data_IF_040317289057
#
_entry.id   IF_040317289057
#
_cell.length_a   1.000
_cell.length_b   1.000
_cell.length_c   1.000
_cell.angle_alpha   90.00
_cell.angle_beta   90.00
_cell.angle_gamma   90.00
#
_symmetry.space_group_name_H-M   'P 1'
#
loop_
_entity.id
_entity.type
_entity.pdbx_description
1 polymer ?
#
# COMPACT_ATOMS: atom_id res chain seq x y z
N UNK A 1 4.45 1.60 34.77
CA UNK A 1 5.37 2.46 33.85
C UNK A 1 5.29 3.52 33.25
N UNK A 2 4.04 3.84 32.61
CA UNK A 2 3.49 5.31 32.15
C UNK A 2 3.08 5.89 33.65
N UNK A 3 3.25 5.31 35.19
CA UNK A 3 2.64 5.95 36.29
C UNK A 3 3.39 7.44 36.48
N UNK A 4 5.29 7.30 35.96
CA UNK A 4 5.54 8.40 36.03
C UNK A 4 5.50 9.47 35.04
N UNK A 5 5.41 9.15 34.07
CA UNK A 5 5.03 10.20 32.55
C UNK A 5 3.60 10.43 33.06
N UNK A 6 2.62 9.91 33.60
CA UNK A 6 1.60 10.60 33.68
C UNK A 6 1.13 12.08 34.04
N UNK A 7 2.05 12.54 34.68
CA UNK A 7 2.53 14.20 35.38
C UNK A 7 2.98 15.15 34.21
N UNK A 8 2.82 14.62 33.10
CA UNK A 8 3.54 15.74 32.52
C UNK A 8 3.17 15.89 30.78
N UNK A 9 1.83 16.44 30.27
CA UNK A 9 1.29 16.18 28.93
C UNK A 9 2.68 16.88 27.91
N UNK A 10 3.21 17.65 28.14
CA UNK A 10 4.38 18.25 27.12
C UNK A 10 5.17 16.97 26.84
N UNK A 11 5.82 16.22 28.23
CA UNK A 11 6.57 15.34 27.82
C UNK A 11 5.91 13.83 27.23
N UNK A 12 5.00 14.09 27.29
CA UNK A 12 4.22 12.31 26.48
C UNK A 12 4.20 11.59 25.60
N UNK A 13 4.76 12.44 24.63
CA UNK A 13 4.63 12.24 23.09
C UNK A 13 5.94 11.44 23.02
N UNK A 14 7.35 12.13 23.57
CA UNK A 14 8.65 11.35 23.70
C UNK A 14 8.89 10.46 24.19
N UNK A 15 8.15 10.11 25.45
CA UNK A 15 8.20 8.78 26.53
C UNK A 15 7.64 8.13 25.92
N UNK A 16 6.09 8.26 25.05
CA UNK A 16 5.41 7.14 24.30
C UNK A 16 6.37 6.83 23.27
N UNK A 17 6.94 7.43 22.29
CA UNK A 17 7.73 6.99 21.28
C UNK A 17 8.83 6.10 21.42
N UNK A 18 9.61 6.65 22.53
CA UNK A 18 10.60 5.90 23.26
C UNK A 18 10.55 4.69 23.61
N UNK A 19 9.76 4.66 24.72
CA UNK A 19 9.39 3.57 25.35
C UNK A 19 8.24 2.30 24.31
N UNK A 20 7.75 3.23 23.03
CA UNK A 20 7.35 1.80 21.95
C UNK A 20 8.49 1.56 21.42
N UNK A 21 9.33 2.50 20.75
CA UNK A 21 10.28 1.51 19.95
C UNK A 21 11.18 0.77 20.80
N UNK A 22 11.92 1.07 21.65
CA UNK A 22 12.76 0.41 22.68
C UNK A 22 12.02 -1.15 23.03
N UNK A 23 10.91 -0.94 23.26
CA UNK A 23 9.75 -1.82 23.55
C UNK A 23 9.86 -2.94 22.14
N UNK A 24 9.97 -2.17 20.88
CA UNK A 24 9.84 -3.23 19.55
C UNK A 24 11.64 -4.07 19.08
N UNK A 25 12.29 -3.35 19.74
CA UNK A 25 13.48 -3.78 19.15
C UNK A 25 14.34 -4.06 19.96
N UNK A 26 13.54 -4.61 21.17
CA UNK A 26 14.18 -5.16 22.26
C UNK A 26 13.18 -6.93 21.69
N UNK A 27 12.08 -7.08 20.94
CA UNK A 27 11.50 -8.54 20.39
C UNK A 27 12.28 -9.08 19.83
N UNK A 28 12.97 -10.59 20.33
CA UNK A 28 13.15 -11.46 19.41
C UNK A 28 12.00 -12.06 18.33
N UNK A 29 12.76 -12.58 17.29
CA UNK A 29 12.06 -13.75 16.55
C UNK A 29 11.35 -14.42 17.20
N UNK A 30 11.61 -14.87 18.47
CA UNK A 30 10.73 -15.75 18.94
C UNK A 30 9.85 -15.36 19.95
N UNK A 31 9.66 -13.91 20.20
CA UNK A 31 8.68 -13.15 20.84
C UNK A 31 7.15 -13.76 20.39
N UNK A 32 6.74 -13.84 21.50
CA UNK A 32 5.24 -14.38 21.01
C UNK A 32 3.85 -13.32 20.65
N UNK A 33 4.37 -11.83 21.08
CA UNK A 33 4.08 -10.94 20.70
C UNK A 33 4.09 -10.80 18.77
N UNK A 34 5.69 -11.17 18.54
CA UNK A 34 5.82 -11.06 17.18
C UNK A 34 5.26 -11.83 16.09
N UNK A 35 4.95 -13.51 16.93
CA UNK A 35 4.56 -14.88 16.70
C UNK A 35 2.86 -14.12 16.33
N UNK A 36 2.25 -13.17 17.29
CA UNK A 36 0.77 -13.09 17.64
C UNK A 36 0.79 -11.96 15.98
N UNK A 37 1.60 -10.79 15.78
CA UNK A 37 1.04 -10.14 14.24
C UNK A 37 1.38 -10.76 13.42
N UNK A 38 2.51 -11.58 13.25
CA UNK A 38 2.55 -12.33 12.05
C UNK A 38 1.20 -13.29 11.54
N UNK A 39 0.91 -13.95 12.92
CA UNK A 39 -0.91 -15.00 13.02
C UNK A 39 -2.07 -13.70 12.51
N UNK A 40 -1.84 -12.82 13.03
CA UNK A 40 -3.08 -11.54 12.87
C UNK A 40 -3.12 -11.32 11.03
N UNK A 41 -2.49 -10.88 10.78
CA UNK A 41 -2.17 -10.85 9.13
C UNK A 41 -3.26 -11.68 8.38
N UNK A 42 -3.32 -12.56 8.82
CA UNK A 42 -4.15 -14.02 7.85
C UNK A 42 -5.00 -14.66 9.22
N UNK A 43 -5.29 -14.18 10.20
CA UNK A 43 -6.04 -15.47 10.95
C UNK A 43 -6.78 -14.91 11.69
N UNK A 44 -8.72 -14.00 12.01
CA UNK A 44 -9.06 -13.83 12.25
C UNK A 44 -9.48 -13.65 13.96
N UNK A 45 -9.15 -14.69 14.72
CA UNK A 45 -8.95 -14.81 16.29
C UNK A 45 -7.76 -13.93 16.65
N UNK A 46 -6.61 -14.30 16.05
CA UNK A 46 -5.06 -13.88 16.10
C UNK A 46 -4.95 -12.24 16.50
N UNK A 47 -5.96 -11.54 15.26
CA UNK A 47 -6.47 -10.08 14.96
C UNK A 47 -6.98 -9.47 15.82
N UNK A 48 -8.00 -10.57 16.38
CA UNK A 48 -8.67 -9.57 17.90
C UNK A 48 -7.94 -9.98 18.81
N UNK A 49 -6.83 -10.92 19.47
CA UNK A 49 -6.17 -10.90 20.37
C UNK A 49 -4.92 -9.51 20.28
N UNK A 50 -4.89 -9.15 19.15
CA UNK A 50 -3.81 -8.52 19.03
C UNK A 50 -4.69 -7.03 19.04
N UNK A 51 -5.63 -7.19 18.69
CA UNK A 51 -6.45 -5.71 19.00
C UNK A 51 -6.66 -5.18 20.48
N UNK A 52 -7.26 -6.36 21.02
CA UNK A 52 -7.36 -6.56 22.98
C UNK A 52 -6.44 -6.06 23.14
N UNK A 53 -5.16 -6.38 22.87
CA UNK A 53 -3.63 -6.71 23.30
C UNK A 53 -3.29 -4.98 23.09
N UNK A 54 -3.31 -4.47 21.85
CA UNK A 54 -2.98 -3.16 21.62
C UNK A 54 -3.95 -1.71 22.37
N UNK A 55 -5.58 -2.28 22.61
CA UNK A 55 -6.46 -1.68 23.66
C UNK A 55 -5.93 -1.31 24.68
N UNK A 56 -5.13 -2.64 25.52
CA UNK A 56 -4.34 -2.46 26.71
C UNK A 56 -3.25 -1.55 26.83
N UNK A 57 -2.74 -1.71 25.79
CA UNK A 57 -1.07 -1.21 26.08
C UNK A 57 -0.84 0.27 25.10
N UNK A 58 -2.28 0.85 24.14
CA UNK A 58 -2.22 2.00 23.66
C UNK A 58 -3.55 2.75 24.22
N UNK A 59 -4.24 2.40 24.03
CA UNK A 59 -5.82 3.03 24.30
C UNK A 59 -6.13 3.10 25.77
N UNK A 60 -5.87 2.48 26.50
CA UNK A 60 -6.12 2.23 27.97
C UNK A 60 -5.08 3.38 28.77
N UNK A 61 -3.89 3.67 28.22
CA UNK A 61 -2.93 5.30 29.15
C UNK A 61 -3.50 6.60 28.54
N UNK A 62 -3.88 6.49 26.77
CA UNK A 62 -3.82 7.19 26.51
C UNK A 62 -5.35 8.02 26.68
N UNK A 63 -6.28 7.42 27.23
CA UNK A 63 -7.64 7.48 27.71
C UNK A 63 -7.78 8.16 28.73
N UNK A 64 -6.23 7.85 29.44
CA UNK A 64 -6.48 8.40 31.07
C UNK A 64 -5.65 9.90 30.88
N UNK A 65 -5.18 10.52 29.80
CA UNK A 65 -5.05 11.87 29.96
C UNK A 65 -5.99 12.51 28.69
N UNK A 66 -6.21 11.99 27.63
CA UNK A 66 -6.96 12.55 26.50
C UNK A 66 -8.52 12.43 27.18
N UNK A 67 -8.98 12.06 27.48
CA UNK A 67 -10.43 12.12 27.72
C UNK A 67 -10.97 10.96 27.22
N UNK A 68 -12.75 10.94 27.42
CA UNK A 68 -13.58 9.75 26.52
C UNK A 68 -14.71 10.58 25.63
N UNK A 69 -14.41 11.62 25.56
CA UNK A 69 -15.03 12.47 24.59
C UNK A 69 -15.12 12.17 23.12
N UNK A 70 -15.42 11.90 22.36
CA UNK A 70 -15.87 11.37 20.52
C UNK A 70 -14.50 12.06 19.83
N UNK A 71 -14.20 13.25 20.54
CA UNK A 71 -12.84 14.04 19.73
C UNK A 71 -11.67 12.76 20.16
N UNK A 72 -11.47 12.70 21.84
CA UNK A 72 -10.63 12.25 21.95
C UNK A 72 -10.51 10.97 21.91
N UNK A 73 -11.33 9.82 21.72
CA UNK A 73 -11.39 8.97 21.21
C UNK A 73 -10.92 8.37 19.49
N UNK A 74 -11.18 9.55 18.67
CA UNK A 74 -10.88 9.77 17.44
C UNK A 74 -9.64 10.03 17.41
N UNK A 75 -8.39 10.67 18.21
CA UNK A 75 -7.54 11.41 18.29
C UNK A 75 -6.53 9.83 18.90
N UNK A 76 -7.36 8.72 19.73
CA UNK A 76 -6.50 7.75 20.30
C UNK A 76 -6.27 7.16 19.27
N UNK A 77 -7.88 7.09 17.97
CA UNK A 77 -7.64 5.77 17.02
C UNK A 77 -6.66 6.66 15.90
N UNK A 78 -6.34 7.56 15.84
CA UNK A 78 -5.42 8.31 15.08
C UNK A 78 -3.91 7.22 15.31
N UNK A 79 -3.60 8.07 16.88
CA UNK A 79 -2.74 7.58 17.34
C UNK A 79 -2.19 5.83 17.42
N UNK A 80 -3.08 5.21 17.34
CA UNK A 80 -3.18 3.79 17.28
C UNK A 80 -2.41 3.22 15.74
N UNK A 81 -3.30 4.12 14.65
CA UNK A 81 -2.73 3.92 13.32
C UNK A 81 -1.50 4.03 12.93
N UNK A 82 -1.18 5.34 13.55
CA UNK A 82 0.37 5.58 13.48
C UNK A 82 1.26 4.90 13.96
N UNK A 83 1.50 4.35 15.39
CA UNK A 83 1.98 3.49 16.17
C UNK A 83 1.92 1.92 15.02
N UNK A 84 0.91 1.41 14.81
CA UNK A 84 0.88 0.18 13.98
C UNK A 84 1.67 0.67 12.95
N UNK A 85 1.36 1.93 12.20
CA UNK A 85 1.84 1.07 10.73
C UNK A 85 3.50 1.50 10.74
N UNK A 86 4.13 1.61 11.95
CA UNK A 86 5.54 1.81 12.10
C UNK A 86 5.72 0.49 12.72
N UNK A 87 5.34 -0.62 13.61
CA UNK A 87 5.23 -1.90 13.46
C UNK A 87 5.60 -2.37 12.20
N UNK A 88 4.26 -2.26 10.98
CA UNK A 88 4.42 -3.11 10.35
C UNK A 88 5.43 -2.21 9.09
N UNK A 89 5.75 -1.49 9.35
CA UNK A 89 7.22 -0.96 8.20
C UNK A 89 8.34 -1.21 8.95
N UNK A 90 8.67 -0.88 9.77
CA UNK A 90 10.07 -0.93 10.23
C UNK A 90 10.13 -2.59 10.50
N UNK A 91 9.40 -3.59 11.33
CA UNK A 91 9.66 -4.37 12.22
C UNK A 91 9.29 -5.46 11.48
N UNK A 92 7.64 -5.91 10.62
CA UNK A 92 7.38 -7.03 10.19
C UNK A 92 7.49 -7.26 8.35
N UNK A 93 7.20 -6.07 7.86
CA UNK A 93 7.87 -5.60 6.52
C UNK A 93 9.13 -5.29 6.06
N UNK A 94 9.87 -4.50 7.05
CA UNK A 94 10.97 -4.40 7.22
C UNK A 94 11.45 -3.51 5.92
N UNK A 95 10.67 -2.44 5.37
CA UNK A 95 10.33 -1.65 4.11
C UNK A 95 11.80 -0.97 4.43
N UNK A 96 12.44 0.28 3.18
CA UNK A 96 13.56 0.60 3.52
C UNK A 96 13.24 1.95 3.45
N UNK A 97 13.36 3.20 3.47
CA UNK A 97 14.10 3.28 4.44
C UNK A 97 14.15 2.78 5.77
N UNK A 98 12.63 2.70 6.64
CA UNK A 98 12.07 2.30 7.98
C UNK A 98 13.25 1.36 8.75
N UNK A 99 13.37 0.63 8.09
CA UNK A 99 14.33 -0.72 9.01
C UNK A 99 15.50 -0.07 9.34
N UNK A 100 16.06 0.52 8.19
CA UNK A 100 17.64 1.05 8.01
C UNK A 100 17.84 2.17 9.13
N UNK A 101 17.17 3.48 9.26
CA UNK A 101 17.23 4.31 10.02
C UNK A 101 17.16 3.96 11.96
N UNK A 102 18.03 4.57 12.18
CA UNK A 102 18.63 4.48 13.64
C UNK A 102 17.37 4.57 14.52
N UNK A 103 17.14 4.13 15.47
CA UNK A 103 16.40 4.59 16.81
C UNK A 103 16.06 5.77 17.08
N UNK A 104 17.53 5.86 17.47
CA UNK A 104 17.08 7.98 18.06
C UNK A 104 17.38 8.77 17.15
N UNK A 105 17.17 8.43 15.82
CA UNK A 105 16.65 9.34 14.64
C UNK A 105 15.30 9.64 14.32
N UNK A 106 14.97 8.03 14.46
CA UNK A 106 13.23 7.67 14.56
C UNK A 106 12.08 8.30 15.62
N UNK A 107 12.92 8.38 16.77
CA UNK A 107 12.27 8.47 17.85
C UNK A 107 11.49 10.25 18.14
N UNK A 108 12.22 11.29 17.95
CA UNK A 108 12.03 12.37 17.73
C UNK A 108 10.88 12.55 16.77
N UNK A 109 11.26 12.03 15.42
CA UNK A 109 9.88 12.48 14.41
C UNK A 109 8.17 11.81 15.27
N UNK A 110 8.77 10.40 15.35
CA UNK A 110 7.85 9.98 16.17
C UNK A 110 6.86 10.62 16.95
N UNK A 111 7.68 11.40 18.27
CA UNK A 111 7.39 12.26 18.80
C UNK A 111 6.48 13.19 18.42
N UNK A 112 6.89 14.15 17.90
CA UNK A 112 6.34 15.14 16.71
C UNK A 112 5.36 14.69 16.18
N UNK A 113 4.85 13.85 16.01
CA UNK A 113 3.65 13.25 15.06
C UNK A 113 2.64 13.03 16.31
N UNK A 114 3.34 12.14 17.25
CA UNK A 114 2.30 11.95 18.37
C UNK A 114 1.59 13.41 19.21
N UNK A 115 2.77 14.29 19.15
CA UNK A 115 2.65 15.52 19.76
C UNK A 115 1.12 16.43 19.12
N UNK A 116 1.41 15.97 17.90
CA UNK A 116 0.23 16.67 17.03
C UNK A 116 -0.71 15.95 16.66
N UNK A 117 -0.97 14.15 17.02
CA UNK A 117 -2.26 13.80 17.49
C UNK A 117 -2.90 14.10 18.75
N UNK A 118 -2.06 14.42 19.81
CA UNK A 118 -2.35 14.63 21.15
C UNK A 118 -3.11 15.50 21.12
N UNK A 119 -2.50 17.07 20.55
CA UNK A 119 -3.38 18.21 20.43
C UNK A 119 -2.48 19.29 21.60
N UNK A 120 -1.02 18.80 22.36
CA UNK A 120 0.09 20.29 22.85
C UNK A 120 0.64 20.66 21.70
N UNK A 121 0.50 22.13 21.62
CA UNK A 121 1.27 23.10 20.62
C UNK A 121 2.59 22.64 21.42
N UNK A 122 3.66 22.39 20.82
CA UNK A 122 5.28 22.11 20.91
C UNK A 122 5.73 23.92 21.70
N UNK A 123 6.11 23.71 23.07
CA UNK A 123 6.12 24.62 23.55
C UNK A 123 7.80 25.27 23.67
N UNK A 124 8.20 25.35 22.96
CA UNK A 124 9.85 25.63 23.30
C UNK A 124 10.77 25.10 23.10
N UNK A 125 10.88 24.32 21.55
CA UNK A 125 11.95 23.97 21.24
C UNK A 125 11.90 24.60 20.00
N UNK A 126 13.35 25.53 20.29
CA UNK A 126 14.21 25.97 19.45
C UNK A 126 14.52 24.53 18.39
N UNK A 127 14.21 24.20 16.92
CA UNK A 127 14.26 22.68 16.44
C UNK A 127 15.96 23.35 16.31
N UNK A 128 16.92 22.25 16.05
CA UNK A 128 17.62 22.59 15.08
C UNK A 128 17.44 23.02 13.53
N UNK A 129 17.70 24.30 13.08
CA UNK A 129 17.27 24.95 12.23
C UNK A 129 17.14 23.75 10.86
N UNK A 130 16.18 23.77 10.46
CA UNK A 130 15.59 22.55 9.42
C UNK A 130 16.52 23.33 8.81
N UNK A 131 17.57 22.90 7.44
CA UNK A 131 17.84 23.20 6.21
C UNK A 131 16.34 23.70 5.52
N UNK A 132 16.64 24.97 5.22
CA UNK A 132 14.93 25.39 4.69
C UNK A 132 15.08 24.50 3.64
N UNK A 133 13.86 23.61 4.44
CA UNK A 133 12.95 22.76 2.71
C UNK A 133 12.42 23.74 1.36
N UNK A 134 13.09 23.82 0.52
CA UNK A 134 12.97 24.33 -0.95
C UNK A 134 11.39 23.97 -1.29
N UNK A 135 10.85 25.09 -1.25
CA UNK A 135 9.40 25.56 -1.59
C UNK A 135 9.01 24.27 -2.40
N UNK A 136 9.78 24.15 -3.71
CA UNK A 136 9.82 22.91 -4.45
C UNK A 136 9.31 21.61 -3.26
N UNK A 137 9.75 20.79 -2.72
CA UNK A 137 9.95 19.94 -1.95
C UNK A 137 8.68 19.51 -1.66
N UNK A 138 8.13 20.39 -1.09
CA UNK A 138 6.33 20.67 -0.47
C UNK A 138 5.31 20.59 -1.72
N UNK A 139 5.71 21.11 -2.64
CA UNK A 139 5.00 20.84 -3.73
C UNK A 139 5.04 19.60 -4.53
N UNK A 140 6.50 18.96 -4.83
CA UNK A 140 6.87 17.83 -5.39
C UNK A 140 5.80 16.61 -4.46
N UNK A 141 6.09 16.67 -2.88
CA UNK A 141 5.10 15.88 -2.19
C UNK A 141 4.39 15.73 -2.19
N UNK A 142 3.16 16.62 -2.05
CA UNK A 142 1.99 16.78 -2.94
C UNK A 142 1.07 16.42 -3.91
N UNK A 143 2.23 16.11 -4.99
CA UNK A 143 1.78 16.16 -6.58
C UNK A 143 2.15 14.33 -6.13
N UNK A 144 3.25 13.51 -5.49
CA UNK A 144 3.07 12.27 -6.00
C UNK A 144 2.21 11.50 -4.88
N UNK A 145 1.48 12.17 -3.29
CA UNK A 145 0.19 12.03 -2.51
C UNK A 145 -0.58 12.08 -3.70
N UNK A 146 -1.11 12.80 -4.56
CA UNK A 146 -2.46 13.30 -5.28
C UNK A 146 -2.12 11.83 -6.70
N UNK A 147 -1.05 11.73 -7.02
CA UNK A 147 -0.78 10.85 -8.26
C UNK A 147 -0.91 9.19 -7.35
N UNK A 148 -0.72 8.92 -6.07
CA UNK A 148 -1.19 7.34 -5.73
C UNK A 148 -2.17 7.54 -5.16
N UNK A 149 -2.94 8.79 -4.82
CA UNK A 149 -4.70 8.53 -4.24
C UNK A 149 -5.26 8.69 -5.85
N UNK A 150 -4.88 8.43 -6.82
CA UNK A 150 -5.33 8.87 -8.31
C UNK A 150 -5.74 7.38 -8.45
N UNK A 151 -4.25 7.22 -8.61
CA UNK A 151 -3.77 5.76 -9.35
C UNK A 151 -4.72 4.28 -8.37
N UNK A 152 -5.43 4.88 -6.74
CA UNK A 152 -5.73 3.55 -5.86
C UNK A 152 -7.11 3.91 -6.02
N UNK A 153 -7.90 5.11 -6.33
CA UNK A 153 -9.70 5.47 -7.17
C UNK A 153 -9.45 4.99 -8.19
N UNK A 154 -8.87 5.05 -9.43
CA UNK A 154 -8.90 4.60 -10.71
C UNK A 154 -8.92 2.85 -10.32
N UNK A 155 -7.76 2.54 -9.76
CA UNK A 155 -7.59 0.95 -9.78
C UNK A 155 -8.49 0.18 -8.92
N UNK A 156 -9.43 1.12 -8.22
CA UNK A 156 -10.53 0.42 -7.49
C UNK A 156 -12.17 0.83 -8.18
N UNK A 157 -12.11 1.83 -9.04
CA UNK A 157 -12.77 1.69 -10.47
C UNK A 157 -12.78 0.76 -11.22
N UNK A 158 -11.93 0.45 -11.12
CA UNK A 158 -11.32 -0.61 -12.81
C UNK A 158 -11.83 -2.12 -12.12
N UNK A 159 -11.36 -1.74 -10.68
CA UNK A 159 -11.73 -3.31 -9.79
C UNK A 159 -12.88 -3.38 -10.05
N UNK A 160 -13.97 -2.57 -9.78
CA UNK A 160 -15.47 -2.83 -9.71
C UNK A 160 -16.00 -3.46 -11.12
N UNK A 161 -15.31 -2.56 -12.04
CA UNK A 161 -15.60 -2.75 -13.79
C UNK A 161 -15.62 -4.55 -13.65
N UNK A 162 -14.13 -4.95 -13.43
CA UNK A 162 -13.95 -6.39 -13.90
C UNK A 162 -14.89 -7.27 -13.26
N UNK A 163 -15.47 -6.57 -11.88
CA UNK A 163 -15.89 -7.96 -10.78
C UNK A 163 -17.07 -8.01 -11.49
N UNK A 164 -17.74 -7.14 -12.00
CA UNK A 164 -19.00 -7.50 -12.68
C UNK A 164 -19.30 -8.25 -13.66
N UNK A 165 -18.04 -9.13 -14.03
CA UNK A 165 -18.09 -9.87 -14.90
C UNK A 165 -17.91 -11.49 -14.21
N UNK A 166 -17.25 -11.51 -12.68
CA UNK A 166 -17.43 -12.19 -12.02
C UNK A 166 -15.71 -13.11 -11.71
N UNK A 167 -14.28 -11.86 -12.22
CA UNK A 167 -13.08 -12.59 -12.23
C UNK A 167 -12.54 -11.04 -11.51
N UNK A 168 -11.64 -11.19 -10.86
CA UNK A 168 -10.74 -10.34 -10.34
C UNK A 168 -9.83 -9.53 -11.58
N UNK A 169 -9.64 -8.24 -10.39
CA UNK A 169 -8.31 -7.50 -11.35
C UNK A 169 -7.15 -8.18 -11.72
N UNK A 170 -6.82 -8.48 -11.29
CA UNK A 170 -5.45 -9.53 -11.29
C UNK A 170 -5.75 -10.85 -12.43
N UNK A 171 -6.56 -11.49 -12.43
CA UNK A 171 -7.09 -12.26 -13.31
C UNK A 171 -7.50 -11.65 -14.62
N UNK A 172 -7.90 -10.55 -14.66
CA UNK A 172 -7.85 -9.75 -15.87
C UNK A 172 -6.96 -9.39 -16.23
N UNK A 173 -6.12 -8.81 -15.68
CA UNK A 173 -4.35 -7.97 -15.99
C UNK A 173 -4.03 -9.36 -16.84
N UNK A 174 -4.34 -10.52 -16.83
CA UNK A 174 -3.40 -11.77 -17.73
C UNK A 174 -3.90 -11.94 -19.09
N UNK A 175 -5.59 -11.86 -18.90
CA UNK A 175 -6.14 -12.22 -20.09
C UNK A 175 -5.79 -10.49 -20.94
N UNK A 176 -5.55 -9.50 -20.36
CA UNK A 176 -5.98 -8.33 -21.20
C UNK A 176 -4.21 -8.60 -22.01
N UNK A 177 -3.07 -8.88 -20.77
CA UNK A 177 -1.48 -9.79 -21.67
C UNK A 177 -1.71 -10.33 -22.53
N UNK A 178 -2.24 -11.37 -22.24
CA UNK A 178 -2.37 -12.53 -23.49
C UNK A 178 -3.26 -11.69 -24.70
N UNK A 179 -4.11 -10.89 -24.91
CA UNK A 179 -5.16 -9.90 -25.83
C UNK A 179 -4.03 -9.06 -26.44
N UNK A 180 -2.88 -9.01 -26.09
CA UNK A 180 -1.60 -7.83 -26.08
C UNK A 180 -0.96 -9.26 -27.09
N UNK A 181 -0.61 -9.85 -26.62
CA UNK A 181 0.41 -10.78 -27.38
C UNK A 181 0.07 -11.32 -28.86
N UNK A 182 1.31 -11.24 -29.48
CA UNK A 182 1.12 -11.63 -31.30
C UNK A 182 0.11 -12.88 -31.11
N UNK A 183 -0.41 -12.96 -32.31
CA UNK A 183 -1.39 -14.09 -32.78
C UNK A 183 -0.40 -15.39 -32.75
N UNK A 184 -0.61 -16.37 -31.77
CA UNK A 184 -1.66 -16.50 -31.49
C UNK A 184 -1.97 -16.55 -30.10
N UNK A 185 -1.78 -15.29 -29.69
CA UNK A 185 -2.36 -14.91 -28.19
C UNK A 185 -1.47 -15.78 -27.27
N UNK A 186 -0.26 -16.10 -27.20
CA UNK A 186 -0.33 -17.09 -26.45
C UNK A 186 0.79 -16.48 -25.19
N UNK A 187 1.28 -16.86 -24.36
CA UNK A 187 2.30 -16.55 -23.55
C UNK A 187 2.88 -17.47 -22.40
N UNK A 188 3.98 -17.92 -21.95
CA UNK A 188 4.32 -18.94 -20.71
C UNK A 188 4.17 -17.76 -19.53
N UNK A 189 4.09 -18.99 -18.16
CA UNK A 189 3.98 -18.08 -17.24
C UNK A 189 5.22 -16.57 -16.94
N UNK A 190 6.43 -17.39 -17.48
CA UNK A 190 7.59 -16.89 -17.18
C UNK A 190 7.67 -15.37 -18.04
N UNK A 191 6.87 -15.61 -19.26
CA UNK A 191 6.17 -14.26 -20.27
C UNK A 191 5.86 -13.66 -19.62
N UNK A 192 4.34 -13.85 -18.94
CA UNK A 192 3.33 -13.04 -18.18
C UNK A 192 4.49 -12.55 -17.09
N UNK A 193 5.14 -12.84 -16.37
CA UNK A 193 5.68 -12.61 -15.25
C UNK A 193 6.66 -11.40 -15.11
N UNK A 194 7.42 -11.81 -16.41
CA UNK A 194 8.77 -10.76 -17.38
C UNK A 194 7.57 -9.43 -17.83
N UNK A 195 6.72 -9.55 -18.18
CA UNK A 195 5.46 -8.32 -18.81
C UNK A 195 4.90 -7.30 -17.59
N UNK A 196 5.10 -7.93 -15.96
CA UNK A 196 4.20 -7.50 -15.02
C UNK A 196 2.87 -7.42 -14.80
N UNK A 197 2.36 -8.52 -15.92
CA UNK A 197 1.20 -8.81 -15.72
C UNK A 197 0.41 -8.97 -14.45
N UNK A 198 0.87 -10.00 -13.29
CA UNK A 198 0.33 -10.04 -11.79
C UNK A 198 1.94 -10.13 -11.22
N UNK A 199 2.18 -9.00 -9.90
CA UNK A 199 3.22 -9.32 -9.28
C UNK A 199 3.07 -11.12 -8.57
N UNK A 200 4.53 -11.52 -9.05
CA UNK A 200 4.81 -12.92 -9.08
C UNK A 200 3.71 -13.92 -8.08
N UNK A 201 3.55 -13.48 -7.20
CA UNK A 201 2.47 -13.89 -6.02
C UNK A 201 1.19 -14.05 -6.62
N UNK A 202 0.66 -15.79 -6.82
CA UNK A 202 -0.65 -15.77 -7.18
C UNK A 202 -0.54 -16.13 -8.32
N UNK A 203 -0.24 -15.86 -9.59
CA UNK A 203 0.00 -15.89 -11.12
C UNK A 203 -0.62 -17.36 -11.38
N UNK A 204 -0.19 -18.51 -10.63
CA UNK A 204 -0.81 -19.84 -11.32
C UNK A 204 -2.06 -20.04 -10.29
N UNK A 205 -2.76 -19.39 -9.50
CA UNK A 205 -4.08 -19.63 -9.47
C UNK A 205 -5.30 -18.85 -9.63
N UNK A 206 -4.54 -17.41 -10.43
CA UNK A 206 -5.07 -16.51 -11.62
C UNK A 206 -5.26 -18.02 -12.81
N UNK A 207 -4.17 -18.14 -13.26
CA UNK A 207 -3.86 -19.21 -14.84
C UNK A 207 -5.27 -20.32 -14.35
N UNK A 208 -5.06 -21.17 -13.28
CA UNK A 208 -5.66 -21.66 -12.58
C UNK A 208 -7.47 -21.56 -12.97
N UNK A 209 -7.78 -20.09 -12.09
CA UNK A 209 -8.82 -19.68 -12.16
C UNK A 209 -10.05 -19.54 -13.81
N UNK A 210 -9.08 -19.00 -14.30
CA UNK A 210 -9.11 -18.65 -15.96
C UNK A 210 -9.40 -19.73 -16.80
N UNK A 211 -8.71 -20.75 -16.42
CA UNK A 211 -8.70 -21.72 -17.19
C UNK A 211 -9.83 -22.91 -17.08
N UNK A 212 -10.34 -22.83 -15.91
CA UNK A 212 -11.87 -23.60 -14.62
C UNK A 212 -13.22 -22.62 -15.84
N UNK A 213 -12.74 -21.28 -15.73
CA UNK A 213 -13.95 -20.31 -16.20
C UNK A 213 -14.46 -20.71 -17.71
N UNK A 214 -13.15 -21.44 -18.07
CA UNK A 214 -13.02 -21.14 -20.08
C UNK A 214 -12.18 -20.31 -20.47
N UNK A 215 -11.80 -19.28 -20.12
CA UNK A 215 -11.09 -17.65 -20.62
C UNK A 215 -10.24 -17.70 -21.32
N UNK A 216 -9.08 -19.14 -20.61
CA UNK A 216 -8.10 -19.51 -21.30
C UNK A 216 -7.36 -20.74 -21.67
N UNK A 217 -6.81 -21.30 -22.59
CA UNK A 217 -6.49 -22.58 -22.63
C UNK A 217 -5.12 -22.98 -22.50
N UNK A 218 -4.67 -24.24 -22.22
CA UNK A 218 -3.24 -24.72 -21.43
C UNK A 218 -2.50 -25.30 -23.06
N UNK A 219 -1.58 -25.03 -23.92
CA UNK A 219 -0.79 -25.80 -24.86
C UNK A 219 0.41 -25.66 -24.28
N UNK A 220 0.55 -27.00 -24.58
CA UNK A 220 2.20 -27.66 -25.01
C UNK A 220 2.87 -27.11 -25.89
N UNK A 221 4.12 -26.95 -25.73
CA UNK A 221 4.84 -26.48 -27.06
C UNK A 221 4.99 -27.93 -28.15
N UNK A 222 5.03 -28.13 -29.13
CA UNK A 222 5.03 -29.11 -30.18
C UNK A 222 6.68 -29.82 -29.88
N UNK A 223 7.62 -28.73 -30.04
CA UNK A 223 9.14 -28.64 -30.03
C UNK A 223 9.92 -29.09 -28.79
N UNK A 224 8.80 -28.87 -27.70
CA UNK A 224 9.55 -29.05 -26.51
C UNK A 224 8.10 -29.08 -25.34
N UNK A 225 7.81 -30.41 -25.13
CA UNK A 225 6.68 -30.65 -23.98
C UNK A 225 6.65 -29.97 -22.75
N UNK A 226 7.70 -29.33 -21.90
CA UNK A 226 8.22 -28.70 -21.33
C UNK A 226 7.76 -27.38 -21.07
N UNK A 227 7.25 -26.75 -21.98
CA UNK A 227 7.18 -25.59 -22.26
C UNK A 227 5.54 -25.72 -22.02
N UNK A 228 5.04 -24.79 -21.09
CA UNK A 228 3.27 -24.93 -21.69
C UNK A 228 3.20 -23.30 -21.48
N UNK A 229 2.51 -23.20 -22.48
CA UNK A 229 1.63 -21.60 -23.21
C UNK A 229 0.07 -21.74 -22.34
N UNK A 230 -0.25 -20.18 -22.14
CA UNK A 230 -1.19 -19.92 -21.75
C UNK A 230 -1.63 -18.92 -23.03
N UNK A 231 -3.07 -19.73 -23.64
CA UNK A 231 -3.60 -18.93 -24.99
C UNK A 231 -4.79 -18.56 -24.15
N UNK A 232 -5.27 -17.50 -25.06
CA UNK A 232 -6.24 -16.55 -24.52
C UNK A 232 -7.77 -17.77 -25.52
N UNK A 233 -8.41 -17.92 -24.74
CA UNK A 233 -9.80 -18.54 -26.12
C UNK A 233 -10.56 -17.52 -26.51
N UNK A 234 -11.31 -17.91 -27.25
CA UNK A 234 -12.78 -17.11 -27.68
C UNK A 234 -13.69 -16.53 -26.46
N UNK A 235 -13.89 -17.17 -25.64
CA UNK A 235 -14.59 -16.70 -24.72
C UNK A 235 -14.01 -15.67 -23.50
N UNK A 236 -12.58 -15.49 -23.74
CA UNK A 236 -11.53 -14.76 -23.04
C UNK A 236 -11.89 -13.92 -23.60
N UNK A 237 -11.55 -13.77 -24.96
CA UNK A 237 -11.25 -12.68 -26.08
C UNK A 237 -12.31 -11.74 -26.10
N UNK A 238 -13.87 -12.26 -26.11
CA UNK A 238 -14.81 -11.58 -25.90
C UNK A 238 -15.08 -10.74 -24.56
N UNK A 239 -14.32 -11.57 -23.17
CA UNK A 239 -14.66 -10.48 -22.06
C UNK A 239 -13.71 -9.47 -22.43
N UNK A 240 -12.18 -9.56 -22.55
CA UNK A 240 -11.67 -8.59 -22.54
C UNK A 240 -12.22 -7.42 -23.33
N UNK A 241 -12.36 -7.85 -24.51
CA UNK A 241 -13.86 -6.72 -25.44
C UNK A 241 -14.33 -6.02 -24.63
N UNK A 242 -15.24 -6.71 -23.85
CA UNK A 242 -16.34 -6.22 -23.34
C UNK A 242 -15.96 -5.31 -22.12
N UNK A 243 -14.85 -5.36 -21.65
CA UNK A 243 -14.58 -4.78 -20.56
C UNK A 243 -13.59 -3.80 -20.99
N UNK A 244 -12.75 -3.78 -22.07
CA UNK A 244 -12.68 -2.79 -22.51
C UNK A 244 -13.37 -1.63 -22.50
N UNK A 245 -14.43 -1.79 -23.36
CA UNK A 245 -15.60 -0.94 -23.80
C UNK A 245 -16.23 -0.08 -22.51
N UNK A 246 -16.16 -0.53 -21.19
CA UNK A 246 -16.82 -0.58 -20.09
C UNK A 246 -16.05 0.42 -19.45
N UNK A 247 -14.44 -0.18 -19.23
CA UNK A 247 -13.56 1.35 -18.79
C UNK A 247 -13.11 2.15 -19.73
N UNK A 248 -13.07 2.00 -21.04
CA UNK A 248 -13.30 3.10 -22.10
C UNK A 248 -14.53 3.75 -21.58
N UNK A 249 -16.00 4.01 -21.24
CA UNK A 249 -17.00 4.73 -20.93
C UNK A 249 -16.75 5.08 -19.39
N UNK A 250 -16.54 4.49 -18.40
CA UNK A 250 -16.06 5.23 -16.64
C UNK A 250 -14.87 5.77 -17.19
N UNK A 251 -13.64 5.88 -18.04
CA UNK A 251 -12.54 6.71 -18.01
C UNK A 251 -12.98 8.03 -18.87
N UNK A 252 -13.99 7.99 -19.82
CA UNK A 252 -14.81 9.11 -20.32
C UNK A 252 -15.34 9.98 -19.25
N UNK A 253 -16.21 9.40 -18.18
CA UNK A 253 -16.92 9.95 -16.88
C UNK A 253 -15.36 10.36 -16.25
N UNK A 254 -14.72 9.64 -15.66
CA UNK A 254 -13.42 10.40 -14.94
C UNK A 254 -12.98 11.89 -15.63
N UNK A 255 -12.89 12.07 -16.92
CA UNK A 255 -12.69 12.92 -17.55
C UNK A 255 -13.25 14.00 -17.62
N UNK A 256 -14.57 13.95 -17.60
CA UNK A 256 -15.59 15.06 -18.15
C UNK A 256 -15.29 16.33 -17.20
N UNK A 257 -14.73 16.30 -15.90
CA UNK A 257 -14.27 17.28 -15.25
C UNK A 257 -13.25 18.03 -15.50
N UNK A 258 -12.53 17.44 -16.20
CA UNK A 258 -11.35 18.38 -17.49
C UNK A 258 -11.78 19.07 -18.57
N UNK A 259 -11.61 19.66 -19.00
CA UNK A 259 -12.05 20.77 -20.29
C UNK A 259 -10.09 20.05 -21.32
N UNK A 260 -10.60 20.41 -22.39
CA UNK A 260 -10.12 19.98 -23.14
C UNK A 260 -8.18 19.61 -23.00
N UNK A 261 -7.69 21.22 -22.52
CA UNK A 261 -6.49 21.94 -22.64
C UNK A 261 -6.05 21.40 -21.49
N UNK A 262 -6.78 20.66 -20.29
CA UNK A 262 -6.64 20.19 -19.03
C UNK A 262 -6.16 18.64 -19.36
N UNK A 263 -6.85 18.04 -20.42
CA UNK A 263 -7.03 16.81 -20.51
C UNK A 263 -5.86 16.70 -21.22
N UNK A 264 -4.97 17.44 -22.17
CA UNK A 264 -3.73 17.26 -22.92
C UNK A 264 -2.97 17.73 -22.12
N UNK A 265 -2.75 18.84 -20.75
CA UNK A 265 -1.98 18.87 -20.33
C UNK A 265 -1.75 17.63 -19.22
N UNK A 266 -2.75 17.31 -18.58
CA UNK A 266 -2.33 15.92 -18.30
C UNK A 266 -1.94 14.74 -18.54
N UNK A 267 -1.79 14.54 -19.33
CA UNK A 267 -0.99 13.34 -21.03
C UNK A 267 0.17 13.99 -21.06
N UNK A 268 0.61 14.93 -21.04
CA UNK A 268 1.97 15.77 -21.67
C UNK A 268 2.82 14.98 -20.22
N UNK A 269 2.29 16.05 -19.11
CA UNK A 269 2.40 15.37 -17.40
C UNK A 269 3.05 14.10 -17.42
N UNK A 270 1.72 13.58 -17.25
CA UNK A 270 1.99 11.72 -17.18
C UNK A 270 3.08 11.35 -18.29
N UNK A 271 3.49 11.16 -19.41
CA UNK A 271 4.15 10.90 -20.47
C UNK A 271 5.09 11.73 -19.84
N UNK A 272 5.52 12.33 -19.51
CA UNK A 272 7.32 13.65 -19.36
C UNK A 272 7.38 12.28 -18.04
N UNK A 273 6.55 12.01 -16.89
CA UNK A 273 6.86 11.56 -15.64
C UNK A 273 7.26 9.96 -15.81
N UNK A 274 6.20 9.43 -16.49
CA UNK A 274 6.58 7.55 -17.57
C UNK A 274 8.07 7.32 -17.99
N UNK A 275 8.39 8.44 -18.69
CA UNK A 275 9.62 8.09 -19.33
C UNK A 275 10.78 8.22 -18.38
N UNK A 276 10.88 9.03 -17.03
CA UNK A 276 11.96 9.11 -16.47
C UNK A 276 11.54 7.85 -15.66
N UNK A 277 10.54 7.00 -15.57
CA UNK A 277 10.75 5.62 -14.68
C UNK A 277 10.79 4.55 -15.62
N UNK A 278 10.56 4.49 -16.76
CA UNK A 278 11.33 3.28 -17.72
C UNK A 278 12.72 3.50 -17.88
N UNK A 279 13.96 4.83 -17.67
CA UNK A 279 14.87 4.39 -17.32
C UNK A 279 15.37 4.42 -15.69
N UNK A 280 15.41 3.61 -15.05
CA UNK A 280 15.91 3.50 -14.08
C UNK A 280 17.05 4.29 -13.34
N UNK A 281 17.25 4.76 -12.81
CA UNK A 281 19.20 5.45 -12.76
C UNK A 281 19.83 3.67 -12.09
N UNK A 282 21.00 3.94 -12.63
CA UNK A 282 22.13 2.85 -12.83
C UNK A 282 22.28 3.24 -11.06
N UNK A 283 22.33 2.27 -10.26
CA UNK A 283 22.89 2.23 -8.70
C UNK A 283 24.15 2.50 -8.99
N UNK A 284 24.13 4.30 -8.73
CA UNK A 284 25.38 4.27 -8.02
C UNK A 284 26.34 3.61 -6.60
#
# INVERSE_FOLDING_TARGET
MLDEAGNDPAGLPGALAHSYLDRWDRLSAEDPLAALIRSALNHPPSAQQLSELLERLVTGPLRGVLGESPEATARIGMIRSVLFGVIMERYLFAHEPARSVPTADLEPLLADVLAAAIGTPAAGAAGPTRPEASPATDADTRAFAALTDCADRYRSLIGRVVKRHGIGLAAFEVLAELSRAPAPHRRTMGELAAAGAVRAGGMTQHADRLERAGLIERERDDRDRRIVYLRLSGAGRELVDRVAEERTAAERELLDGLGVDERRQLRVLLGALGATLADPPDPA
#
